data_IF_102200889793
#
_entry.id   IF_102200889793
#
_cell.length_a   1.000
_cell.length_b   1.000
_cell.length_c   1.000
_cell.angle_alpha   90.00
_cell.angle_beta   90.00
_cell.angle_gamma   90.00
#
_symmetry.space_group_name_H-M   'P 1'
#
loop_
_entity.id
_entity.type
_entity.pdbx_description
1 polymer ?
#
# COMPACT_ATOMS: atom_id res chain seq x y z
N UNK A 1 -12.19 -2.18 -11.54
CA UNK A 1 -11.11 -2.24 -11.43
C UNK A 1 -10.06 -2.27 -13.01
N UNK A 2 -9.48 -1.29 -13.56
CA UNK A 2 -8.80 -1.98 -14.78
C UNK A 2 -8.10 -2.04 -14.94
N UNK A 3 -8.45 -3.58 -15.67
CA UNK A 3 -7.92 -5.08 -15.94
C UNK A 3 -5.85 -4.77 -16.52
N UNK A 4 -5.38 -3.56 -16.10
CA UNK A 4 -4.04 -3.49 -16.59
C UNK A 4 -3.25 -4.40 -16.16
N UNK A 5 -2.57 -5.67 -16.41
CA UNK A 5 -1.83 -6.92 -15.87
C UNK A 5 -1.10 -5.86 -14.59
N UNK A 6 -0.89 -6.32 -13.83
CA UNK A 6 -0.33 -6.26 -12.60
C UNK A 6 1.49 -6.27 -12.98
N UNK A 7 1.92 -5.08 -12.84
CA UNK A 7 3.54 -5.40 -12.72
C UNK A 7 4.31 -6.56 -11.82
N UNK A 8 5.23 -7.32 -12.88
CA UNK A 8 6.58 -8.19 -11.35
C UNK A 8 7.34 -7.22 -11.11
N UNK A 9 7.60 -7.33 -9.73
CA UNK A 9 8.92 -6.46 -8.88
C UNK A 9 9.95 -6.57 -9.82
N UNK A 10 10.46 -7.26 -10.55
CA UNK A 10 11.74 -7.90 -11.43
C UNK A 10 11.41 -6.49 -12.76
N UNK A 11 10.76 -5.98 -12.81
CA UNK A 11 10.27 -4.86 -14.20
C UNK A 11 10.22 -3.57 -13.85
N UNK A 12 10.35 -3.41 -12.34
CA UNK A 12 10.72 -2.11 -11.83
C UNK A 12 12.08 -1.68 -11.05
N UNK A 13 12.69 -0.46 -12.03
CA UNK A 13 13.56 -0.47 -11.73
C UNK A 13 14.01 0.62 -10.21
N UNK A 14 12.68 1.73 -10.02
CA UNK A 14 12.77 1.93 -8.69
C UNK A 14 11.03 2.26 -8.83
N UNK A 15 11.31 2.70 -7.31
CA UNK A 15 9.69 3.23 -6.37
C UNK A 15 10.07 4.46 -5.63
N UNK A 16 8.99 5.18 -5.77
CA UNK A 16 8.73 5.84 -4.29
C UNK A 16 7.52 6.76 -4.56
N UNK A 17 6.93 6.92 -3.34
CA UNK A 17 6.04 7.31 -3.09
C UNK A 17 5.62 8.94 -3.37
N UNK A 18 5.17 9.11 -4.16
CA UNK A 18 5.25 10.59 -4.68
C UNK A 18 3.51 11.47 -4.00
N UNK A 19 3.38 11.19 -2.91
CA UNK A 19 2.52 11.82 -1.22
C UNK A 19 1.21 12.30 -2.75
N UNK A 20 0.96 11.92 -4.13
CA UNK A 20 -0.28 11.97 -5.26
C UNK A 20 -1.76 11.88 -4.15
N UNK A 21 -1.76 10.94 -3.36
CA UNK A 21 -3.51 10.41 -2.51
C UNK A 21 -4.31 10.06 -3.59
N UNK A 22 -3.36 9.45 -4.56
CA UNK A 22 -4.69 8.20 -5.31
C UNK A 22 -4.97 6.93 -5.15
N UNK A 23 -3.78 6.61 -4.13
CA UNK A 23 -3.33 5.03 -3.40
C UNK A 23 -5.11 4.89 -2.84
N UNK A 24 -6.14 5.46 -2.77
CA UNK A 24 -7.00 5.51 -1.78
C UNK A 24 -8.34 6.22 -2.49
N UNK A 25 -8.12 6.75 -3.96
CA UNK A 25 -9.07 7.08 -4.89
C UNK A 25 -9.55 5.81 -5.86
N UNK A 26 -10.94 5.16 -5.70
CA UNK A 26 -11.63 4.05 -5.82
C UNK A 26 -11.28 3.28 -5.29
N UNK A 27 -10.66 2.90 -4.12
CA UNK A 27 -10.39 1.92 -3.32
C UNK A 27 -11.16 1.87 -1.87
N UNK A 28 -11.01 0.94 -1.15
CA UNK A 28 -12.04 0.74 -0.04
C UNK A 28 -10.91 -0.25 0.35
N UNK A 29 -10.44 0.71 2.01
CA UNK A 29 -9.09 -0.04 2.40
C UNK A 29 -9.42 -1.10 3.27
N UNK A 30 -9.48 -1.92 2.84
CA UNK A 30 -9.96 -3.34 4.32
C UNK A 30 -8.88 -3.25 5.59
N UNK A 31 -9.62 -3.37 6.45
CA UNK A 31 -9.07 -3.19 7.69
C UNK A 31 -8.79 -4.47 8.39
N UNK A 32 -7.47 -5.35 9.34
CA UNK A 32 -7.59 -6.50 9.88
C UNK A 32 -8.58 -5.73 11.01
N UNK A 33 -8.65 -7.01 11.64
CA UNK A 33 -9.92 -6.37 13.40
C UNK A 33 -9.20 -5.52 14.23
N UNK A 34 -7.56 -5.88 14.63
CA UNK A 34 -7.02 -4.87 15.21
C UNK A 34 -7.13 -3.66 14.60
N UNK A 35 -6.52 -3.20 13.87
CA UNK A 35 -6.50 -2.22 12.53
C UNK A 35 -8.27 -1.57 12.83
N UNK A 36 -8.88 -2.24 12.65
CA UNK A 36 -10.79 -1.50 13.07
C UNK A 36 -10.90 -0.79 14.59
N UNK A 37 -10.32 -2.26 15.73
CA UNK A 37 -10.36 -1.61 16.86
C UNK A 37 -9.40 -0.19 17.03
N UNK A 38 -8.43 -0.37 16.39
CA UNK A 38 -7.22 0.42 17.00
C UNK A 38 -7.58 2.37 15.83
N UNK A 39 -8.03 1.94 14.83
CA UNK A 39 -9.27 3.30 14.10
C UNK A 39 -10.04 3.59 14.45
N UNK A 40 -11.41 2.93 14.84
CA UNK A 40 -12.10 3.24 16.05
C UNK A 40 -11.80 4.00 17.12
N UNK A 41 -11.11 3.62 18.02
CA UNK A 41 -11.37 4.03 19.51
C UNK A 41 -10.61 5.35 19.39
N UNK A 42 -9.67 5.59 17.85
CA UNK A 42 -9.03 7.06 17.69
C UNK A 42 -9.46 7.88 17.56
N UNK A 43 -10.36 7.54 16.45
CA UNK A 43 -11.35 8.66 15.32
C UNK A 43 -12.65 8.39 15.88
N UNK A 44 -12.95 7.74 16.42
CA UNK A 44 -14.70 7.26 16.35
C UNK A 44 -14.93 6.08 15.04
N UNK A 45 -16.24 5.66 15.16
CA UNK A 45 -17.08 4.29 14.67
C UNK A 45 -17.13 5.11 13.11
N UNK A 46 -17.53 6.63 12.98
CA UNK A 46 -17.74 6.94 11.67
C UNK A 46 -16.57 7.14 10.55
N UNK A 47 -15.97 6.39 10.83
CA UNK A 47 -14.61 6.51 9.82
C UNK A 47 -15.08 4.94 9.42
N UNK A 48 -15.33 4.87 10.20
CA UNK A 48 -15.59 3.16 9.13
C UNK A 48 -16.76 2.60 8.09
N UNK A 49 -16.98 1.49 7.14
CA UNK A 49 -17.54 1.07 6.30
C UNK A 49 -17.71 0.32 6.58
N UNK A 50 -18.90 -0.97 6.78
CA UNK A 50 -18.91 -2.35 6.75
C UNK A 50 -19.20 -3.38 5.25
N UNK A 51 -18.84 -4.01 5.00
CA UNK A 51 -19.59 -5.29 3.92
C UNK A 51 -19.19 -6.07 4.28
N UNK A 52 -19.43 -7.02 3.42
CA UNK A 52 -19.53 -9.03 3.44
C UNK A 52 -18.49 -9.06 4.23
N UNK A 53 -18.82 -9.63 5.59
CA UNK A 53 -18.17 -10.42 6.56
C UNK A 53 -16.41 -9.30 6.73
N UNK A 54 -16.29 -7.84 6.24
CA UNK A 54 -15.25 -6.97 6.68
C UNK A 54 -15.37 -5.61 6.81
N UNK A 55 -14.12 -5.18 7.61
CA UNK A 55 -14.44 -3.77 8.15
C UNK A 55 -13.72 -3.38 6.50
N UNK A 56 -13.79 -1.63 6.38
CA UNK A 56 -13.07 -0.78 5.13
C UNK A 56 -13.15 0.59 6.20
N UNK A 57 -12.27 1.15 5.63
CA UNK A 57 -12.13 3.13 6.18
C UNK A 57 -13.39 3.34 4.66
N UNK A 58 -13.99 4.05 5.69
CA UNK A 58 -15.00 5.10 5.01
C UNK A 58 -14.00 5.96 3.84
N UNK A 59 -14.94 5.97 3.06
CA UNK A 59 -14.85 6.86 1.83
C UNK A 59 -15.83 7.71 1.80
N UNK A 60 -15.60 9.04 1.08
CA UNK A 60 -16.35 10.59 0.82
C UNK A 60 -17.20 9.79 -0.58
N UNK A 61 -18.01 10.88 -0.33
CA UNK A 61 -19.12 11.02 -1.55
C UNK A 61 -18.59 11.01 -2.90
N UNK A 62 -16.75 11.74 -2.83
CA UNK A 62 -16.07 11.80 -4.37
C UNK A 62 -15.35 11.23 -4.09
N UNK A 63 -15.38 9.64 -3.73
CA UNK A 63 -14.58 8.45 -3.78
C UNK A 63 -13.08 8.55 -3.01
N UNK A 64 -12.57 9.58 -2.28
CA UNK A 64 -11.91 9.60 -1.86
C UNK A 64 -11.95 8.46 0.25
N UNK A 65 -10.95 8.06 0.53
CA UNK A 65 -10.44 8.19 1.88
C UNK A 65 -11.03 9.25 2.90
N UNK A 66 -11.70 8.67 3.95
CA UNK A 66 -12.32 10.08 5.03
C UNK A 66 -10.90 10.32 5.27
N UNK A 67 -9.77 9.72 5.45
CA UNK A 67 -8.54 10.45 5.96
C UNK A 67 -7.98 10.88 4.67
N UNK A 68 -8.09 11.46 3.59
CA UNK A 68 -7.69 12.25 2.67
C UNK A 68 -7.50 13.96 3.37
N UNK A 69 -7.13 14.95 3.22
CA UNK A 69 -7.17 16.13 3.11
C UNK A 69 -6.31 16.79 1.61
N UNK A 70 -6.91 17.81 1.14
CA UNK A 70 -6.57 18.52 -0.04
C UNK A 70 -5.38 19.16 0.70
N UNK A 71 -4.31 19.60 0.09
CA UNK A 71 -2.71 20.06 -0.26
C UNK A 71 -2.14 20.86 -1.13
N UNK A 72 -1.92 21.89 -1.37
CA UNK A 72 -1.23 22.05 -2.23
C UNK A 72 -1.05 21.25 -3.79
N UNK A 73 -2.13 21.09 -4.61
CA UNK A 73 -2.41 20.39 -5.44
C UNK A 73 -2.75 19.04 -5.24
N UNK A 74 -2.48 18.26 -3.95
CA UNK A 74 -2.32 16.90 -3.53
C UNK A 74 -3.39 16.20 -2.48
N UNK A 75 -3.39 15.11 -2.53
CA UNK A 75 -4.26 14.55 -1.16
C UNK A 75 -3.16 13.78 0.42
N UNK A 76 -3.20 14.57 0.79
CA UNK A 76 -2.73 13.76 1.77
C UNK A 76 -3.51 13.44 3.11
N UNK A 77 -2.86 11.97 3.35
CA UNK A 77 -3.27 11.20 4.08
C UNK A 77 -3.02 11.59 5.65
N UNK A 78 -3.85 11.53 6.79
CA UNK A 78 -3.42 12.43 7.82
C UNK A 78 -3.47 11.04 9.03
N UNK A 79 -4.24 9.47 8.27
CA UNK A 79 -3.48 8.47 9.31
C UNK A 79 -1.35 8.09 9.32
N UNK A 80 -1.27 9.03 9.44
CA UNK A 80 0.49 8.90 9.39
C UNK A 80 0.65 8.36 10.69
N UNK A 81 1.71 7.24 10.65
CA UNK A 81 1.72 6.03 11.60
C UNK A 81 0.58 5.36 12.15
N UNK A 82 -0.43 5.10 11.78
CA UNK A 82 -1.46 4.75 12.49
C UNK A 82 -2.14 3.69 10.63
N UNK A 83 -1.24 3.80 9.63
CA UNK A 83 -1.83 3.47 8.46
C UNK A 83 -2.35 1.80 8.75
N UNK A 84 -3.08 1.66 8.07
CA UNK A 84 -3.57 0.03 7.92
C UNK A 84 -2.45 -0.61 7.01
N UNK A 85 -2.55 -1.75 7.04
CA UNK A 85 -1.41 -2.96 6.63
C UNK A 85 -1.91 -2.90 4.75
N UNK A 86 -2.95 -2.50 4.87
CA UNK A 86 -3.43 -2.53 3.38
C UNK A 86 -3.12 -0.68 2.94
N UNK A 87 -3.14 0.06 3.17
CA UNK A 87 -2.32 1.16 2.89
C UNK A 87 -0.63 1.39 3.09
N UNK A 88 -0.32 0.64 3.58
CA UNK A 88 1.31 0.48 3.82
C UNK A 88 1.65 -0.13 2.74
N UNK A 89 0.86 -1.34 2.20
CA UNK A 89 1.60 -2.21 1.52
C UNK A 89 1.38 -1.42 0.01
N UNK A 90 0.29 -0.55 -0.33
CA UNK A 90 0.06 0.11 -1.63
C UNK A 90 1.35 0.71 -2.29
N UNK A 91 1.57 0.58 -3.76
CA UNK A 91 1.14 -0.29 -4.55
C UNK A 91 1.12 -1.64 -4.95
N UNK A 92 2.12 -2.15 -3.70
CA UNK A 92 2.13 -3.82 -3.84
C UNK A 92 1.32 -4.77 -3.32
N UNK A 93 1.18 -6.03 -4.03
CA UNK A 93 0.19 -6.79 -4.24
C UNK A 93 1.41 -8.16 -3.90
N UNK A 94 1.19 -8.53 -2.90
CA UNK A 94 1.60 -9.73 -2.46
C UNK A 94 0.79 -11.11 -2.54
N UNK A 95 1.32 -11.99 -2.78
CA UNK A 95 0.49 -13.59 -3.49
C UNK A 95 1.44 -14.98 -2.83
N UNK A 96 0.87 -15.70 -2.45
CA UNK A 96 0.92 -17.08 -2.27
C UNK A 96 1.52 -17.51 -3.05
N UNK A 97 0.38 -17.40 -4.67
CA UNK A 97 0.98 -18.16 -6.21
C UNK A 97 0.61 -16.74 -6.68
N UNK A 98 1.55 -17.27 -7.88
CA UNK A 98 1.43 -16.76 -8.95
C UNK A 98 -0.05 -16.30 -9.98
N UNK A 99 -0.03 -14.53 -10.11
CA UNK A 99 -1.50 -14.44 -10.65
C UNK A 99 -1.18 -14.55 -11.93
N UNK A 100 -0.68 -14.58 -13.11
CA UNK A 100 -0.67 -14.80 -13.84
C UNK A 100 0.23 -16.44 -14.41
N UNK A 101 -0.14 -17.20 -15.51
CA UNK A 101 0.58 -18.20 -16.17
C UNK A 101 2.50 -17.64 -16.77
N UNK A 102 3.47 -18.41 -15.76
CA UNK A 102 4.48 -17.43 -16.24
C UNK A 102 4.85 -16.46 -15.34
N UNK A 103 4.93 -16.30 -14.04
CA UNK A 103 4.53 -15.65 -12.80
C UNK A 103 5.74 -15.73 -12.20
N UNK A 104 6.84 -15.89 -12.94
CA UNK A 104 8.20 -16.77 -11.98
C UNK A 104 8.94 -15.04 -12.08
N UNK A 105 8.91 -14.15 -12.72
CA UNK A 105 9.26 -12.34 -12.60
C UNK A 105 8.74 -11.90 -11.43
N UNK A 106 7.75 -12.24 -11.02
CA UNK A 106 7.77 -11.98 -9.40
C UNK A 106 7.80 -12.22 -8.09
N UNK A 107 8.39 -13.60 -8.35
CA UNK A 107 9.22 -14.63 -7.28
C UNK A 107 9.78 -13.78 -6.10
N UNK A 108 9.66 -13.57 -5.14
CA UNK A 108 10.76 -13.53 -4.19
C UNK A 108 10.55 -14.60 -3.18
N UNK A 109 12.04 -14.96 -2.98
CA UNK A 109 12.10 -16.30 -1.58
C UNK A 109 12.91 -15.55 -0.34
N UNK A 110 12.24 -16.21 0.59
CA UNK A 110 12.42 -15.46 1.70
C UNK A 110 12.66 -16.63 2.90
N UNK A 111 14.02 -16.73 3.20
CA UNK A 111 13.89 -18.77 4.18
C UNK A 111 13.56 -19.78 2.99
N UNK A 112 12.35 -20.21 3.90
CA UNK A 112 12.20 -21.38 2.93
C UNK A 112 10.59 -21.46 2.35
N UNK A 113 10.34 -20.07 2.35
CA UNK A 113 9.00 -19.43 1.64
C UNK A 113 8.95 -18.30 0.62
N UNK A 114 8.08 -19.35 -0.34
CA UNK A 114 8.16 -18.37 -2.11
C UNK A 114 6.73 -17.44 -1.84
N UNK A 115 7.01 -16.17 -2.30
CA UNK A 115 5.83 -15.26 -2.77
C UNK A 115 5.96 -14.51 -3.66
N UNK A 116 4.66 -13.85 -4.49
CA UNK A 116 4.83 -13.55 -5.50
C UNK A 116 4.81 -11.87 -5.59
N UNK A 117 5.52 -11.07 -5.86
CA UNK A 117 4.97 -9.70 -5.59
C UNK A 117 5.19 -8.87 -6.84
N UNK A 118 3.92 -7.96 -7.04
CA UNK A 118 3.13 -7.24 -8.15
C UNK A 118 2.99 -5.81 -7.41
N UNK A 119 3.25 -5.14 -8.56
CA UNK A 119 2.74 -3.53 -8.12
C UNK A 119 1.35 -3.00 -9.31
N UNK A 120 0.94 -2.36 -8.55
CA UNK A 120 -0.21 -2.11 -9.62
C UNK A 120 -0.01 -0.45 -10.65
N UNK A 121 0.11 -0.66 -11.63
CA UNK A 121 0.76 0.59 -12.48
C UNK A 121 -0.16 1.67 -12.55
N UNK A 122 -1.25 2.04 -12.17
CA UNK A 122 -1.70 3.15 -11.32
C UNK A 122 -0.64 4.10 -10.64
N UNK A 123 0.45 3.13 -9.83
CA UNK A 123 0.83 4.40 -9.35
C UNK A 123 1.79 5.25 -10.31
N UNK A 124 1.81 6.44 -10.21
CA UNK A 124 2.26 6.94 -10.62
C UNK A 124 4.12 7.39 -9.80
N UNK A 125 4.49 6.02 -8.89
CA UNK A 125 5.79 6.54 -8.12
C UNK A 125 6.59 5.47 -9.03
N UNK A 126 6.03 4.13 -9.77
CA UNK A 126 6.88 3.56 -10.19
C UNK A 126 7.66 4.18 -11.52
N UNK A 127 9.01 3.59 -11.45
CA UNK A 127 9.69 3.64 -13.05
C UNK A 127 10.23 2.27 -13.55
N UNK A 128 9.82 2.12 -14.53
CA UNK A 128 9.76 0.67 -15.35
C UNK A 128 11.76 0.20 -16.06
N UNK A 129 12.05 -0.77 -15.67
CA UNK A 129 13.33 -1.52 -15.94
C UNK A 129 13.85 -1.83 -15.03
N UNK A 130 15.28 -2.57 -15.04
CA UNK A 130 15.93 -3.56 -14.14
C UNK A 130 15.76 -2.70 -12.46
N UNK A 131 15.56 -3.52 -11.89
CA UNK A 131 16.02 -3.21 -10.74
C UNK A 131 17.10 -2.71 -9.98
N UNK A 132 17.07 -1.61 -9.43
CA UNK A 132 18.13 -0.85 -8.58
C UNK A 132 18.74 -1.38 -7.49
N UNK A 133 19.39 -1.47 -6.78
CA UNK A 133 20.36 -1.82 -5.90
C UNK A 133 19.76 -1.37 -4.55
N UNK A 134 19.13 -0.52 -4.91
CA UNK A 134 18.34 0.37 -3.61
C UNK A 134 16.92 -0.24 -3.69
N UNK A 135 15.81 -0.37 -4.68
CA UNK A 135 14.68 -1.06 -4.74
C UNK A 135 14.91 -2.70 -4.23
N UNK A 136 15.86 -3.58 -4.82
CA UNK A 136 16.15 -4.34 -4.62
C UNK A 136 16.17 -5.08 -2.74
N UNK A 137 17.20 -4.22 -2.13
CA UNK A 137 17.73 -4.65 -0.79
C UNK A 137 17.05 -3.60 0.18
N UNK A 138 16.26 -2.10 -0.07
CA UNK A 138 15.67 -1.85 1.00
C UNK A 138 14.22 -2.10 0.79
N UNK A 139 13.69 -1.45 -0.39
CA UNK A 139 12.06 -1.63 -1.01
C UNK A 139 11.68 -2.59 -0.55
N UNK A 140 11.84 -3.76 -1.29
CA UNK A 140 11.14 -5.36 -1.66
C UNK A 140 11.50 -5.71 -0.37
N UNK A 141 12.31 -6.02 0.10
CA UNK A 141 12.44 -6.62 1.91
C UNK A 141 11.27 -5.65 2.87
N UNK A 142 11.52 -4.43 2.53
CA UNK A 142 10.44 -3.95 3.70
C UNK A 142 9.00 -4.01 3.81
N UNK A 143 8.56 -4.27 2.16
CA UNK A 143 7.16 -4.63 1.44
C UNK A 143 7.23 -5.95 2.05
N UNK A 144 7.99 -6.82 1.71
CA UNK A 144 7.79 -8.04 1.62
C UNK A 144 7.73 -8.37 3.62
N UNK A 145 8.28 -7.75 3.96
CA UNK A 145 8.15 -8.12 5.52
C UNK A 145 6.62 -7.19 6.43
N UNK A 146 6.45 -6.46 6.07
CA UNK A 146 5.32 -5.76 6.13
C UNK A 146 3.73 -6.73 5.97
N UNK A 147 4.24 -7.43 4.68
CA UNK A 147 2.92 -8.37 4.19
C UNK A 147 3.28 -9.62 4.74
N UNK A 148 3.91 -10.12 5.18
CA UNK A 148 4.31 -11.36 6.15
C UNK A 148 4.06 -10.59 7.55
N UNK A 149 3.01 -9.54 7.80
CA UNK A 149 2.34 -9.18 9.05
C UNK A 149 3.63 -9.02 10.55
N UNK A 150 4.98 -8.50 9.78
CA UNK A 150 6.26 -8.42 11.00
C UNK A 150 6.03 -7.19 11.18
N UNK A 151 6.23 -6.75 12.47
CA UNK A 151 6.85 -5.05 13.20
C UNK A 151 7.32 -5.05 12.16
N UNK A 152 7.19 -4.05 11.46
CA UNK A 152 8.04 -2.89 10.91
C UNK A 152 7.74 -1.43 10.53
N UNK A 153 8.60 -0.85 10.78
CA UNK A 153 8.54 0.87 10.64
C UNK A 153 8.67 1.74 9.41
N UNK A 154 7.88 1.65 8.38
CA UNK A 154 8.43 2.16 7.53
C UNK A 154 9.25 3.21 7.45
N UNK A 155 10.16 2.79 6.71
CA UNK A 155 10.90 4.40 6.00
C UNK A 155 11.67 3.89 4.70
N UNK A 156 11.35 2.94 4.41
CA UNK A 156 11.66 3.07 2.26
C UNK A 156 10.30 3.24 1.68
N UNK A 157 9.45 2.66 2.10
CA UNK A 157 8.02 2.06 1.45
C UNK A 157 6.85 3.87 1.91
N UNK A 158 7.35 4.79 2.28
CA UNK A 158 6.48 6.02 2.64
C UNK A 158 6.79 6.95 1.82
N UNK A 159 6.64 8.57 1.96
CA UNK A 159 6.73 9.16 1.12
C UNK A 159 7.45 10.31 2.23
N UNK A 160 8.99 10.16 1.71
CA UNK A 160 9.55 11.88 3.24
C UNK A 160 9.14 12.93 2.92
N UNK A 161 8.56 13.79 2.00
CA UNK A 161 8.08 14.50 1.94
C UNK A 161 6.68 15.26 3.04
N UNK A 162 6.01 14.23 3.34
CA UNK A 162 4.81 14.31 4.62
C UNK A 162 5.38 13.88 6.06
N UNK A 163 5.82 14.81 6.39
CA UNK A 163 6.04 14.84 8.00
C UNK A 163 4.86 15.77 8.81
N UNK A 164 4.02 14.79 8.75
CA UNK A 164 2.26 15.55 9.51
C UNK A 164 2.62 15.30 11.06
N UNK A 165 2.79 16.29 11.68
CA UNK A 165 2.59 16.64 13.25
C UNK A 165 1.43 16.58 13.14
N UNK A 166 0.45 15.32 14.06
CA UNK A 166 -0.61 15.99 14.78
C UNK A 166 -1.05 17.51 14.94
N UNK A 167 -1.91 18.28 14.82
CA UNK A 167 -2.27 19.21 15.56
C UNK A 167 -3.26 19.02 17.16
#
# INVERSE_FOLDING_TARGET
MNNSALIPWTEVSSWSCKACGNCCVGYRVPLKMEEMVTISSKYGPNVLEYGVGKAYLRNLSNGRCEFQRPLMNRWICTLQGTKPTACRLFPFRMNHKPIYKGGDNAKVVIGDRIYYLYMDPDCKGIELGQPTERFKNEIVPEIVRIGMGLPVKQKFTTSKSIHWRPI
#
